data_IF_845356988738
#
_entry.id   IF_845356988738
#
_cell.length_a   1.000
_cell.length_b   1.000
_cell.length_c   1.000
_cell.angle_alpha   90.00
_cell.angle_beta   90.00
_cell.angle_gamma   90.00
#
_symmetry.space_group_name_H-M   'P 1'
#
loop_
_entity.id
_entity.type
_entity.pdbx_description
1 polymer ?
#
# COMPACT_ATOMS: atom_id res chain seq x y z
N UNK A 1 7.38 25.96 -29.14
CA UNK A 1 7.58 24.40 -29.34
C UNK A 1 7.53 23.77 -27.96
N UNK A 2 7.83 24.37 -26.81
CA UNK A 2 7.77 23.18 -25.57
C UNK A 2 6.69 24.11 -24.79
N UNK A 3 5.80 25.59 -25.31
CA UNK A 3 4.76 25.75 -24.06
C UNK A 3 3.66 25.89 -24.61
N UNK A 4 3.51 24.89 -25.63
CA UNK A 4 2.12 24.59 -26.26
C UNK A 4 1.49 23.49 -25.77
N UNK A 5 2.16 22.62 -25.02
CA UNK A 5 1.70 21.00 -24.44
C UNK A 5 0.62 21.47 -23.16
N UNK A 6 1.18 22.35 -22.32
CA UNK A 6 0.38 22.62 -21.05
C UNK A 6 -1.00 23.44 -21.39
N UNK A 7 -1.96 23.19 -22.04
CA UNK A 7 -3.38 23.79 -21.47
C UNK A 7 -3.90 22.79 -20.32
N UNK A 8 -3.62 23.82 -19.13
CA UNK A 8 -4.50 23.74 -17.93
C UNK A 8 -4.78 23.05 -17.36
N UNK A 9 -4.09 22.02 -17.47
CA UNK A 9 -4.21 20.89 -15.93
C UNK A 9 -3.03 21.45 -15.10
N UNK A 10 -3.81 22.55 -14.10
CA UNK A 10 -3.63 22.68 -13.13
C UNK A 10 -3.77 21.58 -11.89
N UNK A 11 -2.30 20.63 -11.96
CA UNK A 11 -2.27 19.58 -10.32
C UNK A 11 -2.78 20.41 -9.46
N UNK A 12 -3.91 21.03 -9.00
CA UNK A 12 -4.06 21.46 -7.96
C UNK A 12 -4.38 20.12 -6.84
N UNK A 13 -3.52 19.62 -5.98
CA UNK A 13 -4.07 18.51 -5.04
C UNK A 13 -5.35 19.32 -4.83
N UNK A 14 -6.92 18.40 -5.00
CA UNK A 14 -8.06 18.85 -3.92
C UNK A 14 -7.84 18.48 -2.90
N UNK A 15 -7.00 19.23 -1.71
CA UNK A 15 -6.85 18.79 -0.36
C UNK A 15 -7.83 18.60 -0.05
N UNK A 16 -8.91 17.53 0.05
CA UNK A 16 -9.97 16.92 0.63
C UNK A 16 -9.46 17.10 2.14
N UNK A 17 -9.94 17.88 2.44
CA UNK A 17 -10.37 18.49 3.97
C UNK A 17 -9.45 17.50 4.92
N UNK A 18 -8.37 17.48 5.78
CA UNK A 18 -7.73 16.62 6.42
C UNK A 18 -8.36 16.98 7.70
N UNK A 19 -9.01 15.77 8.37
CA UNK A 19 -9.48 15.95 9.68
C UNK A 19 -8.70 14.55 10.45
N UNK A 20 -7.35 14.91 10.74
CA UNK A 20 -6.81 14.29 11.91
C UNK A 20 -4.69 13.87 10.88
N UNK A 21 -3.77 14.53 11.60
CA UNK A 21 -2.63 14.24 11.45
C UNK A 21 -2.51 13.22 10.38
N UNK A 22 -1.76 14.13 9.23
CA UNK A 22 -1.66 12.94 8.05
C UNK A 22 -0.63 12.01 8.47
N UNK A 23 -0.64 10.72 8.75
CA UNK A 23 0.10 9.57 8.88
C UNK A 23 1.16 9.64 7.98
N UNK A 24 2.63 9.53 7.79
CA UNK A 24 3.40 9.38 6.56
C UNK A 24 3.38 8.13 5.86
N UNK A 25 3.12 8.20 4.51
CA UNK A 25 3.27 7.08 4.44
C UNK A 25 4.26 6.03 4.73
N UNK A 26 3.54 4.62 4.88
CA UNK A 26 4.26 3.45 5.42
C UNK A 26 5.66 2.96 4.89
N UNK A 27 6.41 3.43 3.93
CA UNK A 27 7.22 3.10 3.46
C UNK A 27 7.85 4.57 3.13
N UNK A 28 7.37 5.84 3.24
CA UNK A 28 7.75 7.21 3.01
C UNK A 28 9.29 6.88 3.57
N UNK A 29 9.88 6.61 4.61
CA UNK A 29 10.85 6.12 5.22
C UNK A 29 11.74 4.73 4.42
N UNK A 30 12.26 4.09 3.41
CA UNK A 30 12.98 4.38 2.92
C UNK A 30 13.99 2.84 4.06
N UNK A 31 14.71 3.70 4.93
CA UNK A 31 15.30 2.93 5.13
C UNK A 31 14.92 2.10 6.38
N UNK A 32 13.90 2.99 7.19
CA UNK A 32 13.43 2.53 8.05
C UNK A 32 11.91 0.83 7.77
N UNK A 33 11.74 1.39 6.73
CA UNK A 33 10.68 0.02 5.35
C UNK A 33 11.64 -0.84 5.45
N UNK A 34 13.28 -0.64 5.00
CA UNK A 34 13.47 -1.88 4.41
C UNK A 34 14.15 -2.89 5.86
N UNK A 35 14.27 -1.62 7.03
CA UNK A 35 15.04 -2.39 7.97
C UNK A 35 13.71 -3.40 8.86
N UNK A 36 12.31 -2.92 8.80
CA UNK A 36 11.25 -3.86 8.81
C UNK A 36 11.10 -4.85 7.77
N UNK A 37 10.96 -4.90 6.83
CA UNK A 37 11.59 -5.99 5.91
C UNK A 37 12.08 -7.27 5.99
N UNK A 38 13.68 -6.38 6.49
CA UNK A 38 14.78 -7.43 6.86
C UNK A 38 14.14 -8.41 8.10
N UNK A 39 14.18 -8.17 8.90
CA UNK A 39 13.53 -8.45 10.63
C UNK A 39 11.93 -9.12 10.73
N UNK A 40 11.02 -8.23 10.16
CA UNK A 40 9.94 -8.50 10.46
C UNK A 40 9.30 -9.62 9.51
N UNK A 41 10.31 -9.41 7.99
CA UNK A 41 9.30 -10.27 6.84
C UNK A 41 8.64 -9.73 6.26
N UNK A 42 8.12 -8.79 6.32
CA UNK A 42 6.60 -8.32 6.32
C UNK A 42 6.33 -6.76 6.37
N UNK A 43 6.13 -5.83 5.99
CA UNK A 43 5.20 -4.60 6.28
C UNK A 43 4.58 -3.34 5.18
N UNK A 44 3.92 -2.93 5.52
CA UNK A 44 2.63 -2.31 4.81
C UNK A 44 3.89 -1.25 4.00
N UNK A 45 3.38 -1.09 2.73
CA UNK A 45 3.97 -0.49 1.79
C UNK A 45 3.50 1.01 1.37
N UNK A 46 1.84 0.84 1.20
CA UNK A 46 0.77 2.03 1.13
C UNK A 46 -0.47 2.03 1.79
N UNK A 47 -0.81 3.29 1.39
CA UNK A 47 -2.66 2.98 2.16
C UNK A 47 -2.72 4.05 1.39
N UNK A 48 -4.32 3.82 0.57
CA UNK A 48 -4.94 4.74 0.16
C UNK A 48 -6.61 4.72 0.46
N UNK A 49 -6.63 6.06 1.19
CA UNK A 49 -8.25 6.14 1.82
C UNK A 49 -9.18 6.69 0.29
N UNK A 50 -9.96 6.16 -0.11
CA UNK A 50 -10.51 6.44 -1.46
C UNK A 50 -12.32 6.94 -0.78
N UNK A 51 -11.92 7.62 -0.19
CA UNK A 51 -13.60 8.94 0.66
C UNK A 51 -14.47 8.23 -0.25
N UNK A 52 -15.04 8.81 -1.66
CA UNK A 52 -15.72 8.30 -2.80
C UNK A 52 -16.55 6.71 -2.55
N UNK A 53 -15.45 5.89 -2.80
CA UNK A 53 -15.58 4.38 -2.99
C UNK A 53 -16.02 3.83 -1.64
N UNK A 54 -15.92 4.53 -0.29
CA UNK A 54 -15.41 3.96 1.00
C UNK A 54 -14.67 2.82 0.95
N UNK A 55 -13.70 3.14 0.84
CA UNK A 55 -12.62 1.96 1.05
C UNK A 55 -11.30 2.34 0.98
N UNK A 56 -10.27 1.52 1.85
CA UNK A 56 -8.95 2.02 1.75
C UNK A 56 -8.52 0.42 1.07
N UNK A 57 -7.77 1.21 0.59
CA UNK A 57 -6.73 0.18 -0.53
C UNK A 57 -5.36 0.50 -0.13
N UNK A 58 -4.21 -0.81 -0.24
CA UNK A 58 -3.19 -0.55 -0.10
C UNK A 58 -2.20 -1.98 -0.84
N UNK A 59 -1.31 -1.48 -0.43
CA UNK A 59 -0.01 -3.13 -0.50
C UNK A 59 0.80 -2.87 0.40
N UNK A 60 1.55 -4.44 0.76
CA UNK A 60 1.75 -5.11 1.64
C UNK A 60 3.34 -5.87 0.55
N UNK A 61 4.01 -5.45 1.24
CA UNK A 61 5.26 -6.15 0.95
C UNK A 61 5.89 -7.39 2.00
N UNK A 62 6.33 -8.72 1.45
CA UNK A 62 6.24 -9.57 1.99
C UNK A 62 7.95 -10.32 1.44
N UNK A 63 9.11 -11.02 2.61
CA UNK A 63 10.06 -11.23 2.01
C UNK A 63 9.95 -13.01 1.48
N UNK A 64 10.38 -13.34 0.13
CA UNK A 64 9.77 -14.30 -0.20
C UNK A 64 10.76 -15.54 0.26
N UNK A 65 10.04 -16.25 1.55
CA UNK A 65 10.84 -16.84 1.97
C UNK A 65 10.59 -18.51 1.19
N UNK A 66 9.31 -18.85 0.78
CA UNK A 66 8.80 -20.16 0.04
C UNK A 66 7.73 -19.30 -0.95
N UNK A 67 7.54 -20.47 -1.89
CA UNK A 67 6.31 -20.06 -2.70
C UNK A 67 4.21 -19.95 -2.23
N UNK A 68 4.54 -20.82 -1.35
CA UNK A 68 2.63 -20.78 -0.49
C UNK A 68 3.05 -19.69 0.69
N UNK A 69 2.03 -18.58 0.35
CA UNK A 69 1.92 -17.27 1.22
C UNK A 69 0.53 -17.00 1.92
N UNK A 70 0.06 -17.03 2.66
CA UNK A 70 -1.25 -16.66 3.60
C UNK A 70 -1.02 -14.79 3.78
N UNK A 71 -1.77 -13.73 3.09
CA UNK A 71 -1.03 -12.36 3.94
C UNK A 71 -3.19 -11.91 4.03
N UNK A 72 -3.03 -11.01 4.74
CA UNK A 72 -4.03 -10.84 5.37
C UNK A 72 -3.78 -9.62 6.08
N UNK A 73 -4.80 -8.35 5.97
CA UNK A 73 -4.72 -7.19 6.88
C UNK A 73 -5.97 -7.07 7.92
N UNK A 74 -5.68 -6.97 9.33
CA UNK A 74 -6.67 -6.77 10.04
C UNK A 74 -7.08 -5.61 10.18
N UNK A 75 -8.71 -4.76 10.05
CA UNK A 75 -8.47 -3.68 10.82
C UNK A 75 -9.73 -3.91 11.88
N UNK A 76 -9.42 -2.47 12.54
CA UNK A 76 -10.42 -2.29 13.82
C UNK A 76 -11.00 -0.65 13.75
N UNK A 77 -11.99 -0.55 13.80
CA UNK A 77 -12.29 1.23 14.35
C UNK A 77 -13.08 1.33 15.96
N UNK A 78 -12.89 -0.22 16.85
CA UNK A 78 -13.71 0.14 17.84
C UNK A 78 -12.83 -0.50 19.05
N UNK A 79 -11.59 0.04 19.01
CA UNK A 79 -10.55 -0.24 19.89
C UNK A 79 -9.59 -1.32 19.97
N UNK A 80 -10.58 -2.38 18.96
CA UNK A 80 -9.82 -3.91 18.50
C UNK A 80 -11.00 -4.70 19.70
N UNK A 81 -12.41 -4.21 19.40
CA UNK A 81 -13.07 -5.28 19.72
C UNK A 81 -13.69 -6.39 19.11
N UNK A 82 -13.90 -5.25 18.27
CA UNK A 82 -14.37 -6.15 16.85
C UNK A 82 -13.41 -5.87 15.84
N UNK A 83 -12.95 -6.90 14.49
CA UNK A 83 -12.32 -6.57 13.65
C UNK A 83 -13.02 -7.27 12.19
N UNK A 84 -12.33 -6.89 10.94
CA UNK A 84 -11.87 -7.46 9.99
C UNK A 84 -11.40 -8.09 9.66
N UNK A 85 -10.85 -8.79 8.63
CA UNK A 85 -10.11 -9.31 7.88
C UNK A 85 -10.21 -9.42 6.67
N UNK A 86 -9.36 -8.50 5.70
CA UNK A 86 -9.28 -9.01 4.67
C UNK A 86 -7.93 -9.65 3.42
N UNK A 87 -8.31 -10.24 3.30
CA UNK A 87 -7.30 -11.47 2.42
C UNK A 87 -6.62 -10.75 1.37
N UNK A 88 -5.25 -10.56 1.64
CA UNK A 88 -4.69 -9.99 0.09
C UNK A 88 -4.13 -10.74 -1.07
N UNK A 89 -4.30 -10.36 -2.31
CA UNK A 89 -4.15 -10.85 -3.52
C UNK A 89 -2.45 -10.61 -3.90
N UNK A 90 -1.82 -11.66 -4.03
CA UNK A 90 -0.49 -11.23 -5.07
C UNK A 90 -0.77 -10.64 -6.29
N UNK A 91 0.22 -9.67 -6.26
CA UNK A 91 0.29 -8.71 -7.37
C UNK A 91 1.55 -8.90 -8.21
N UNK A 92 1.62 -9.85 -9.40
CA UNK A 92 2.91 -9.97 -10.28
C UNK A 92 3.88 -9.00 -10.13
N UNK A 93 5.22 -9.29 -9.90
CA UNK A 93 5.72 -8.09 -10.76
C UNK A 93 5.95 -8.14 -12.12
N UNK A 94 5.97 -6.96 -12.50
CA UNK A 94 6.23 -7.08 -13.88
C UNK A 94 7.78 -6.69 -14.27
N UNK A 95 8.43 -7.39 -14.00
CA UNK A 95 10.33 -7.50 -14.70
C UNK A 95 9.92 -8.72 -15.42
N UNK A 96 10.17 -8.07 -16.64
CA UNK A 96 10.52 -9.25 -17.78
C UNK A 96 12.04 -10.11 -17.51
N UNK A 97 11.52 -11.43 -17.50
CA UNK A 97 12.45 -12.59 -17.95
C UNK A 97 13.90 -12.38 -17.38
N UNK A 98 14.22 -11.26 -16.27
CA UNK A 98 15.71 -11.30 -16.29
C UNK A 98 15.50 -11.93 -15.22
N UNK A 99 16.35 -13.18 -14.62
CA UNK A 99 16.79 -13.58 -13.51
C UNK A 99 17.81 -12.87 -12.52
N UNK A 100 16.95 -12.18 -12.28
CA UNK A 100 16.73 -10.96 -10.84
C UNK A 100 16.17 -11.93 -9.73
N UNK A 101 16.42 -12.30 -8.90
CA UNK A 101 16.18 -12.91 -7.60
C UNK A 101 15.23 -11.98 -6.72
N UNK A 102 13.88 -11.92 -7.06
CA UNK A 102 12.79 -11.43 -6.81
C UNK A 102 12.69 -11.59 -4.91
N UNK A 103 13.29 -10.98 -3.87
CA UNK A 103 13.54 -10.64 -2.76
C UNK A 103 12.37 -10.28 -2.06
N UNK A 104 11.62 -9.60 -2.46
CA UNK A 104 10.43 -9.46 -1.85
C UNK A 104 8.97 -9.67 -3.02
N UNK A 105 7.88 -10.02 -2.61
CA UNK A 105 6.70 -10.00 -3.27
C UNK A 105 5.69 -9.28 -2.83
N UNK A 106 4.55 -8.51 -3.29
CA UNK A 106 3.92 -7.66 -3.25
C UNK A 106 2.15 -8.02 -3.43
N UNK A 107 1.48 -7.64 -2.14
CA UNK A 107 0.01 -8.32 -1.61
C UNK A 107 -0.83 -6.94 -1.92
N UNK A 108 -1.93 -6.61 -2.35
CA UNK A 108 -3.00 -5.81 -2.57
C UNK A 108 -3.79 -6.44 -1.62
N UNK A 109 -4.59 -5.11 -0.69
CA UNK A 109 -6.00 -5.33 -0.23
C UNK A 109 -6.38 -4.53 -0.37
N UNK A 110 -7.77 -4.79 -0.12
CA UNK A 110 -8.67 -3.69 0.24
C UNK A 110 -9.92 -4.29 1.45
N UNK A 111 -10.72 -3.43 1.88
CA UNK A 111 -11.16 -3.17 3.21
C UNK A 111 -12.74 -1.91 2.63
N UNK A 112 -13.81 -2.37 2.51
CA UNK A 112 -14.61 -1.67 2.82
C UNK A 112 -14.87 -1.01 4.22
N UNK A 113 -14.94 0.34 4.20
CA UNK A 113 -15.28 1.11 5.23
C UNK A 113 -17.16 1.01 5.82
N UNK A 114 -17.13 0.84 6.78
CA UNK A 114 -18.59 0.48 7.58
C UNK A 114 -19.57 1.75 7.28
#
# INVERSE_FOLDING_TARGET
>A
FLAEVTQGVTAEPEVGRNRGGDVPQPASDYVTFRKKLDTMMVSLENVIVKEADEQVVGTVKVKNLAFHKEVFVRMSIDEWKTHEDAFCNFVPNNLPGTGTYVVFDTFSFKINLP
#
